data_IF_624424420930
#
_entry.id   IF_624424420930
#
_cell.length_a   1.000
_cell.length_b   1.000
_cell.length_c   1.000
_cell.angle_alpha   90.00
_cell.angle_beta   90.00
_cell.angle_gamma   90.00
#
_symmetry.space_group_name_H-M   'P 1'
#
loop_
_entity.id
_entity.type
_entity.pdbx_description
1 polymer ?
#
# COMPACT_ATOMS: atom_id res chain seq x y z
N UNK A 1 6.11 -12.13 9.12
CA UNK A 1 5.42 -11.19 8.72
C UNK A 1 4.06 -11.10 8.57
N UNK A 2 2.60 -10.02 9.26
CA UNK A 2 2.06 -10.36 8.62
C UNK A 2 1.41 -9.08 7.55
N UNK A 3 0.53 -9.33 6.17
CA UNK A 3 0.44 -8.59 5.27
C UNK A 3 -0.92 -8.49 4.74
N UNK A 4 -1.43 -7.52 4.06
CA UNK A 4 -2.87 -7.04 3.57
C UNK A 4 -2.61 -6.97 2.78
N UNK A 5 -2.78 -7.65 1.39
CA UNK A 5 -2.82 -6.98 -0.27
C UNK A 5 -3.80 -6.37 -0.29
N UNK A 6 -3.82 -5.22 -1.15
CA UNK A 6 -4.78 -4.52 -1.65
C UNK A 6 -4.21 -3.97 -3.10
N UNK A 7 -4.88 -4.86 -4.18
CA UNK A 7 -5.25 -4.41 -5.37
C UNK A 7 -5.45 -2.94 -5.75
N UNK A 8 -4.45 -2.10 -6.74
CA UNK A 8 -4.60 -1.07 -6.84
C UNK A 8 -4.41 -0.84 -8.53
N UNK A 9 -5.45 -0.27 -9.22
CA UNK A 9 -5.30 -0.19 -10.26
C UNK A 9 -4.76 1.13 -11.23
N UNK A 10 -4.69 2.29 -10.37
CA UNK A 10 -4.44 3.45 -10.86
C UNK A 10 -3.66 4.26 -10.15
N UNK A 11 -2.05 4.14 -10.16
CA UNK A 11 -1.74 4.96 -9.11
C UNK A 11 -1.48 6.57 -9.65
N UNK A 12 -1.85 7.61 -8.30
CA UNK A 12 -1.91 8.89 -9.09
C UNK A 12 -0.37 9.57 -9.34
N UNK A 13 0.79 8.89 -9.19
CA UNK A 13 1.88 9.39 -10.11
C UNK A 13 3.03 8.30 -10.14
N UNK A 14 3.78 8.44 -10.93
CA UNK A 14 4.92 7.46 -10.91
C UNK A 14 6.86 8.16 -10.66
N UNK A 15 7.78 7.55 -9.87
CA UNK A 15 8.80 8.04 -10.17
C UNK A 15 9.60 7.07 -10.11
N UNK A 16 10.33 6.61 -10.97
CA UNK A 16 11.33 5.70 -10.63
C UNK A 16 10.44 4.18 -10.88
N UNK A 17 10.99 3.01 -9.69
CA UNK A 17 10.06 2.18 -9.33
C UNK A 17 9.59 2.13 -8.19
N UNK A 18 8.58 3.57 -7.71
CA UNK A 18 7.80 4.29 -6.53
C UNK A 18 6.49 4.77 -7.30
N UNK A 19 5.56 4.25 -6.58
CA UNK A 19 4.51 4.85 -7.12
C UNK A 19 3.64 5.41 -6.26
N UNK A 20 3.14 6.68 -6.26
CA UNK A 20 2.02 7.70 -5.08
C UNK A 20 0.88 6.97 -5.23
N UNK A 21 0.48 6.53 -3.98
CA UNK A 21 -0.77 5.98 -4.12
C UNK A 21 -1.42 6.57 -2.68
N UNK A 22 -2.90 6.79 -2.93
CA UNK A 22 -3.77 7.18 -1.45
C UNK A 22 -4.23 6.66 -1.40
N UNK A 23 -4.34 6.14 0.05
CA UNK A 23 -5.35 5.20 0.78
C UNK A 23 -6.12 5.64 1.34
N UNK A 24 -6.94 5.25 1.69
CA UNK A 24 -8.60 5.52 3.10
C UNK A 24 -7.58 5.18 4.39
N UNK A 25 -7.47 6.45 5.18
CA UNK A 25 -7.14 6.59 6.65
C UNK A 25 -7.98 5.89 6.97
N UNK A 26 -8.70 5.32 7.32
CA UNK A 26 -9.60 3.93 7.66
C UNK A 26 -9.06 2.74 7.51
N UNK A 27 -8.96 2.38 6.48
CA UNK A 27 -8.05 1.77 6.06
C UNK A 27 -6.39 1.17 6.55
N UNK A 28 -5.94 2.29 6.59
CA UNK A 28 -4.85 2.63 7.03
C UNK A 28 -4.59 2.15 8.55
N UNK A 29 -5.25 2.51 9.48
CA UNK A 29 -5.73 2.63 11.12
C UNK A 29 -6.20 0.79 11.12
N UNK A 30 -6.88 0.32 10.44
CA UNK A 30 -7.50 -0.82 10.20
C UNK A 30 -6.32 -2.00 10.22
N UNK A 31 -5.22 -1.77 9.28
CA UNK A 31 -4.25 -2.55 8.92
C UNK A 31 -3.11 -2.51 10.28
N UNK A 32 -3.36 -1.40 11.17
CA UNK A 32 -2.17 -1.03 12.19
C UNK A 32 -2.83 -1.64 13.38
N UNK A 33 -4.35 -1.98 13.31
CA UNK A 33 -5.05 -2.57 14.02
C UNK A 33 -4.53 -4.30 14.30
N UNK A 34 -4.94 -4.48 13.20
CA UNK A 34 -4.69 -5.85 12.86
C UNK A 34 -3.18 -6.14 12.87
N UNK A 35 -2.41 -5.12 13.24
CA UNK A 35 -0.84 -5.16 12.77
C UNK A 35 -0.41 -5.72 12.11
N UNK A 36 -0.84 -5.61 10.77
CA UNK A 36 -0.52 -6.33 9.52
C UNK A 36 0.51 -4.96 8.56
N UNK A 37 1.14 -5.55 8.16
CA UNK A 37 1.52 -4.63 6.79
C UNK A 37 1.15 -4.17 5.77
N UNK A 38 1.55 -3.32 4.93
CA UNK A 38 0.42 -3.29 3.61
C UNK A 38 1.13 -3.19 2.44
N UNK A 39 0.23 -3.92 1.91
CA UNK A 39 1.42 -4.66 0.26
C UNK A 39 -0.07 -3.89 -1.24
N UNK A 40 0.73 -3.13 -1.74
CA UNK A 40 -0.03 -2.73 -2.82
C UNK A 40 0.44 -3.84 -3.81
N UNK A 41 -0.45 -4.53 -4.82
CA UNK A 41 -0.43 -4.78 -5.83
C UNK A 41 -0.81 -3.97 -6.90
N UNK A 42 -0.20 -3.95 -7.68
CA UNK A 42 -0.14 -2.53 -8.77
C UNK A 42 0.37 -3.71 -10.13
N UNK A 43 -0.47 -3.52 -11.55
CA UNK A 43 -0.19 -3.85 -12.84
C UNK A 43 1.23 -4.26 -12.83
N UNK A 44 2.54 -3.75 -12.27
CA UNK A 44 3.97 -4.30 -12.69
C UNK A 44 4.27 -4.54 -11.74
N UNK A 45 3.58 -5.30 -10.64
CA UNK A 45 4.22 -6.47 -9.63
C UNK A 45 3.20 -5.54 -8.22
N UNK A 46 4.30 -6.31 -7.07
CA UNK A 46 3.80 -5.98 -5.74
C UNK A 46 5.17 -4.76 -5.12
N UNK A 47 4.65 -3.95 -4.22
CA UNK A 47 5.20 -3.26 -3.84
C UNK A 47 5.85 -3.90 -2.09
N UNK A 48 6.82 -3.39 -2.03
CA UNK A 48 7.31 -3.65 -0.56
C UNK A 48 5.97 -3.20 0.54
N UNK A 49 6.55 -3.99 1.81
CA UNK A 49 5.76 -3.97 2.77
C UNK A 49 5.76 -2.67 3.68
N UNK A 50 4.60 -1.72 3.72
CA UNK A 50 4.39 -0.48 4.67
C UNK A 50 4.29 -0.69 6.12
N UNK A 51 5.11 -0.14 6.95
CA UNK A 51 4.32 0.07 7.98
C UNK A 51 3.37 0.58 8.43
N UNK A 52 1.53 0.56 8.20
CA UNK A 52 0.64 1.72 8.67
C UNK A 52 0.98 2.62 9.59
N UNK A 53 1.83 2.56 10.61
CA UNK A 53 2.60 3.65 11.62
C UNK A 53 3.59 4.66 10.55
N UNK A 54 4.11 4.05 9.85
CA UNK A 54 5.11 5.09 9.14
C UNK A 54 4.51 5.76 8.18
N UNK A 55 3.01 5.28 7.19
CA UNK A 55 2.75 5.84 6.87
C UNK A 55 1.80 6.95 7.28
N UNK A 56 1.01 6.80 8.17
CA UNK A 56 0.03 7.30 8.99
C UNK A 56 1.08 8.45 9.55
N UNK A 57 2.40 8.62 10.35
CA UNK A 57 2.97 9.64 10.57
C UNK A 57 3.69 10.58 9.26
N UNK A 58 4.44 9.78 8.36
CA UNK A 58 4.84 10.77 7.25
C UNK A 58 4.11 10.64 6.22
N UNK A 59 2.87 9.97 5.86
CA UNK A 59 2.12 10.03 5.08
C UNK A 59 1.43 11.44 5.06
N UNK A 60 1.62 12.37 3.37
CA UNK A 60 1.07 14.00 3.02
C UNK A 60 -0.55 13.29 3.40
N UNK A 61 -1.09 13.38 4.00
CA UNK A 61 -2.56 13.92 4.53
C UNK A 61 -3.11 14.59 3.17
N UNK A 62 -4.07 13.74 2.28
CA UNK A 62 -4.89 14.76 1.17
C UNK A 62 -6.03 15.16 2.00
N UNK A 63 -6.49 16.21 1.09
CA UNK A 63 -7.80 16.66 1.34
C UNK A 63 -9.26 15.05 1.23
N UNK A 64 -10.46 15.69 2.04
CA UNK A 64 -11.22 14.76 1.93
C UNK A 64 -11.59 14.58 0.36
N UNK A 65 -11.58 13.64 -0.47
CA UNK A 65 -12.63 12.89 -1.20
C UNK A 65 -14.05 12.90 -1.19
N UNK A 66 -14.83 13.30 -2.08
CA UNK A 66 -16.08 12.67 -1.83
C UNK A 66 -16.39 11.57 -2.83
N UNK A 67 -16.93 10.64 -2.27
CA UNK A 67 -17.13 9.30 -3.15
C UNK A 67 -18.54 9.49 -3.45
N UNK A 68 -19.57 10.35 -3.56
CA UNK A 68 -20.90 10.88 -3.69
C UNK A 68 -20.69 12.42 -2.65
N UNK A 69 -22.02 12.42 -3.33
CA UNK A 69 -22.56 14.28 -1.89
C UNK A 69 -22.46 14.27 -0.98
N UNK A 70 -22.18 12.20 0.07
CA UNK A 70 -22.64 12.47 1.16
C UNK A 70 -21.35 11.61 2.22
N UNK A 71 -20.57 11.51 1.68
CA UNK A 71 -19.24 10.01 2.38
C UNK A 71 -18.05 10.82 1.78
N UNK A 72 -18.15 11.55 2.39
CA UNK A 72 -16.60 12.36 3.27
C UNK A 72 -15.38 11.25 3.25
N UNK A 73 -14.54 10.93 2.36
CA UNK A 73 -13.47 10.30 2.54
C UNK A 73 -11.83 10.40 3.25
N UNK A 74 -11.28 10.39 4.35
CA UNK A 74 -10.14 11.22 4.26
C UNK A 74 -9.08 10.21 3.42
N UNK A 75 -8.12 10.80 2.84
CA UNK A 75 -6.81 10.46 2.21
C UNK A 75 -5.11 10.26 3.13
N UNK A 76 -4.37 9.46 2.89
CA UNK A 76 -3.16 9.03 2.91
C UNK A 76 -2.50 9.28 1.85
N UNK A 77 -1.89 9.85 1.29
CA UNK A 77 -0.70 9.69 0.09
C UNK A 77 0.60 9.37 0.48
N UNK A 78 1.16 8.23 0.19
CA UNK A 78 2.34 8.13 -0.18
C UNK A 78 3.07 7.57 -1.45
N UNK A 79 4.44 7.43 -1.35
CA UNK A 79 5.35 6.43 -2.53
C UNK A 79 5.55 4.97 -1.89
N UNK A 80 4.85 4.24 -2.45
CA UNK A 80 5.44 3.00 -2.53
C UNK A 80 6.48 2.13 -3.21
N UNK A 81 7.32 1.64 -3.06
CA UNK A 81 8.60 0.89 -3.95
C UNK A 81 7.83 -0.24 -4.41
N UNK A 82 8.03 -0.70 -5.79
CA UNK A 82 8.27 -1.93 -6.03
C UNK A 82 9.30 -2.72 -5.76
N UNK A 83 8.84 -4.28 -5.56
CA UNK A 83 10.29 -5.09 -5.38
C UNK A 83 10.50 -5.30 -6.65
N UNK A 84 12.26 -5.31 -7.16
CA UNK A 84 12.59 -6.01 -8.54
C UNK A 84 12.19 -7.00 -8.98
N UNK A 85 12.50 -7.43 -10.04
CA UNK A 85 11.72 -8.47 -10.98
C UNK A 85 11.62 -9.67 -10.56
N UNK A 86 13.18 -9.85 -10.11
CA UNK A 86 13.46 -11.65 -9.69
C UNK A 86 13.02 -11.56 -8.43
N UNK A 87 12.21 -10.81 -7.51
CA UNK A 87 11.51 -11.03 -6.65
C UNK A 87 10.67 -11.12 -6.60
N UNK A 88 9.66 -10.33 -7.46
CA UNK A 88 8.88 -10.39 -8.26
C UNK A 88 7.53 -11.78 -8.88
N UNK A 89 8.88 -12.05 -9.68
CA UNK A 89 8.78 -13.87 -10.08
C UNK A 89 8.76 -14.52 -8.55
N UNK A 90 9.09 -14.47 -7.87
CA UNK A 90 9.37 -15.59 -6.36
C UNK A 90 8.35 -15.27 -5.50
N UNK A 91 7.75 -13.76 -5.48
CA UNK A 91 6.19 -13.57 -4.57
C UNK A 91 5.05 -14.47 -5.78
N UNK A 92 5.30 -14.34 -7.02
CA UNK A 92 4.12 -14.66 -7.78
C UNK A 92 3.99 -16.49 -7.76
N UNK A 93 5.10 -17.48 -7.72
CA UNK A 93 5.74 -18.81 -7.24
C UNK A 93 5.64 -19.17 -5.60
N UNK A 94 6.24 -18.63 -4.90
CA UNK A 94 5.93 -19.07 -3.79
C UNK A 94 4.36 -18.18 -2.78
N UNK A 95 3.84 -18.76 -2.38
CA UNK A 95 2.64 -18.35 -1.69
C UNK A 95 2.51 -17.84 0.26
N UNK A 96 3.78 -18.45 0.24
CA UNK A 96 4.33 -18.28 1.77
C UNK A 96 5.72 -17.05 2.06
N UNK A 97 5.89 -16.58 0.31
CA UNK A 97 6.79 -15.33 0.53
C UNK A 97 7.23 -14.41 1.28
N UNK A 98 5.67 -13.94 2.11
CA UNK A 98 5.68 -12.71 3.41
C UNK A 98 6.32 -13.39 4.11
N UNK A 99 6.08 -14.97 4.45
CA UNK A 99 6.75 -15.33 5.85
C UNK A 99 8.35 -15.44 6.20
N UNK A 100 9.01 -15.44 4.71
CA UNK A 100 10.24 -15.02 4.96
C UNK A 100 11.13 -13.08 5.53
N UNK A 101 10.10 -12.40 5.58
CA UNK A 101 11.08 -11.50 5.93
C UNK A 101 10.49 -10.92 7.36
N UNK A 102 10.66 -11.67 8.49
CA UNK A 102 11.03 -11.85 9.88
C UNK A 102 12.35 -10.99 10.17
#
# INVERSE_FOLDING_TARGET
MEVIIKPFNKPNHWTDNKAWINLNVEFVKKAKKEKKYIVIKLPEGYCKPVDPNELLKNGVRTEAVFKGFETPMKLVGGYYELFPPEVQERIENDPYFWTYFN
#
